data_IF_084325028079
#
_entry.id   IF_084325028079
#
_cell.length_a   1.000
_cell.length_b   1.000
_cell.length_c   1.000
_cell.angle_alpha   90.00
_cell.angle_beta   90.00
_cell.angle_gamma   90.00
#
_symmetry.space_group_name_H-M   'P 1'
#
loop_
_entity.id
_entity.type
_entity.pdbx_description
1 polymer ?
#
# COMPACT_ATOMS: atom_id res chain seq x y z
N UNK A 1 -16.22 -16.31 34.15
CA UNK A 1 -16.47 -14.61 34.52
C UNK A 1 -16.16 -13.83 33.56
N UNK A 2 -17.52 -13.02 34.32
CA UNK A 2 -18.02 -12.56 33.10
C UNK A 2 -18.17 -11.46 32.38
N UNK A 3 -18.23 -11.33 30.94
CA UNK A 3 -18.36 -10.23 30.40
C UNK A 3 -19.08 -8.88 30.72
N UNK A 4 -18.43 -7.57 30.45
CA UNK A 4 -19.50 -6.50 30.27
C UNK A 4 -19.66 -6.12 28.84
N UNK A 5 -20.91 -6.61 28.63
CA UNK A 5 -21.78 -5.63 27.33
C UNK A 5 -21.93 -4.31 27.08
N UNK A 6 -21.26 -3.72 25.62
CA UNK A 6 -21.45 -2.27 26.11
C UNK A 6 -22.88 -2.14 25.55
N UNK A 7 -24.06 -1.16 26.40
CA UNK A 7 -25.34 -1.15 25.57
C UNK A 7 -26.26 -1.25 27.19
N UNK A 8 -26.25 0.05 27.90
CA UNK A 8 -27.25 0.45 28.47
C UNK A 8 -27.21 1.63 28.82
N UNK A 9 -27.71 2.72 28.49
CA UNK A 9 -27.90 4.52 28.44
C UNK A 9 -27.88 4.50 30.44
N UNK A 10 -27.55 5.26 31.30
CA UNK A 10 -27.22 5.34 32.34
C UNK A 10 -28.37 5.87 32.50
N UNK A 11 -29.78 5.52 32.95
CA UNK A 11 -30.72 6.44 33.37
C UNK A 11 -30.44 7.63 34.12
N UNK A 12 -30.60 8.94 34.48
CA UNK A 12 -30.17 9.66 35.33
C UNK A 12 -31.35 9.70 36.65
N UNK A 13 -31.20 9.11 37.64
CA UNK A 13 -31.89 9.30 38.48
C UNK A 13 -32.00 10.75 39.29
N UNK A 14 -33.08 11.28 39.44
CA UNK A 14 -33.68 12.36 39.98
C UNK A 14 -33.45 12.34 41.58
N UNK A 15 -32.05 13.02 41.89
CA UNK A 15 -31.44 12.61 43.69
C UNK A 15 -32.29 13.56 44.15
N UNK A 16 -32.96 13.79 45.12
CA UNK A 16 -33.73 14.88 45.57
C UNK A 16 -32.77 15.65 46.61
N UNK A 17 -32.74 16.42 46.71
CA UNK A 17 -32.00 17.67 47.35
C UNK A 17 -31.77 17.66 49.10
N UNK A 18 -31.42 17.19 49.82
CA UNK A 18 -31.55 16.86 51.29
C UNK A 18 -29.90 16.83 51.52
N UNK A 19 -29.24 17.86 52.52
CA UNK A 19 -27.84 17.76 53.61
C UNK A 19 -26.80 18.14 52.48
N UNK A 20 -26.82 19.49 53.56
CA UNK A 20 -25.18 20.25 53.03
C UNK A 20 -23.98 18.66 53.47
N UNK A 21 -23.27 17.95 52.75
CA UNK A 21 -21.83 17.04 53.03
C UNK A 21 -20.79 17.97 53.97
N UNK A 22 -20.64 17.92 54.86
CA UNK A 22 -18.81 17.99 55.67
C UNK A 22 -18.08 18.32 54.36
N UNK A 23 -17.62 19.35 53.93
CA UNK A 23 -16.39 19.19 53.67
C UNK A 23 -15.26 18.38 53.94
N UNK A 24 -15.19 17.19 53.96
CA UNK A 24 -14.07 16.49 53.97
C UNK A 24 -12.65 17.18 53.15
N UNK A 25 -11.62 17.93 52.92
CA UNK A 25 -10.79 18.36 52.38
C UNK A 25 -9.81 16.60 52.23
N UNK A 26 -10.99 16.75 50.89
CA UNK A 26 -10.14 15.73 49.67
C UNK A 26 -8.38 15.63 49.98
N UNK A 27 -7.49 15.64 50.65
CA UNK A 27 -6.26 15.96 50.26
C UNK A 27 -6.44 15.02 48.62
N UNK A 28 -5.15 15.93 47.76
CA UNK A 28 -5.55 15.54 46.34
C UNK A 28 -4.56 13.78 46.69
N UNK A 29 -5.44 13.27 45.22
CA UNK A 29 -4.43 12.05 45.55
C UNK A 29 -2.96 11.78 45.08
N UNK A 30 -2.15 11.86 46.02
CA UNK A 30 -0.48 11.64 45.78
C UNK A 30 -0.79 10.92 44.30
N UNK A 31 0.07 12.26 43.18
CA UNK A 31 0.45 11.61 42.27
C UNK A 31 1.01 10.31 41.87
N UNK A 32 0.75 9.64 41.12
CA UNK A 32 0.99 8.27 41.16
C UNK A 32 2.76 7.88 40.93
N UNK A 33 3.37 7.40 41.32
CA UNK A 33 5.13 7.23 40.97
C UNK A 33 5.18 7.43 39.17
N UNK A 34 4.89 6.80 38.93
CA UNK A 34 4.31 7.41 37.41
C UNK A 34 4.55 8.57 36.73
N UNK A 35 3.44 9.29 37.14
CA UNK A 35 3.38 10.83 37.30
C UNK A 35 4.66 11.54 37.74
N UNK A 36 5.48 11.07 38.35
CA UNK A 36 6.50 12.27 38.60
C UNK A 36 7.65 11.30 38.02
N UNK A 37 7.85 10.43 36.64
CA UNK A 37 8.99 10.49 35.47
C UNK A 37 9.07 11.49 34.51
N UNK A 38 10.27 12.42 34.29
CA UNK A 38 10.44 12.76 33.22
C UNK A 38 9.65 11.84 32.17
N UNK A 39 9.08 13.14 31.42
CA UNK A 39 8.44 12.95 29.83
C UNK A 39 8.50 11.63 28.89
N UNK A 40 10.18 11.47 28.82
CA UNK A 40 11.11 10.46 28.08
C UNK A 40 11.08 9.51 28.29
N UNK A 41 10.59 8.92 29.88
CA UNK A 41 10.92 8.01 30.38
C UNK A 41 9.50 7.33 30.25
N UNK A 42 8.53 8.02 30.39
CA UNK A 42 7.06 7.64 30.21
C UNK A 42 6.86 7.94 29.28
N UNK A 43 7.27 8.27 27.82
CA UNK A 43 7.41 7.79 26.40
C UNK A 43 8.35 6.31 25.78
N UNK A 44 9.18 6.16 27.02
CA UNK A 44 9.71 5.21 25.78
C UNK A 44 9.25 4.03 27.41
N UNK A 45 8.75 3.94 28.39
CA UNK A 45 7.54 2.98 29.22
C UNK A 45 6.30 2.73 27.87
N UNK A 46 6.17 3.85 27.69
CA UNK A 46 4.73 3.69 26.83
C UNK A 46 5.09 2.92 25.39
N UNK A 47 6.26 3.29 24.95
CA UNK A 47 6.82 2.12 23.47
C UNK A 47 7.10 0.89 23.89
N UNK A 48 7.84 1.08 24.93
CA UNK A 48 8.09 -0.59 25.43
C UNK A 48 7.43 -1.78 25.18
N UNK A 49 5.87 -1.05 25.96
CA UNK A 49 4.71 -2.16 26.78
C UNK A 49 3.81 -2.23 25.80
N UNK A 50 4.19 -1.67 24.04
CA UNK A 50 3.13 -1.83 23.55
C UNK A 50 2.08 -0.96 23.62
N UNK A 51 0.84 -1.64 22.41
CA UNK A 51 -0.41 -0.91 22.47
C UNK A 51 -1.87 -1.38 23.13
N UNK A 52 -1.38 -3.12 22.68
CA UNK A 52 -2.37 -4.37 22.97
C UNK A 52 -2.48 -4.00 24.61
N UNK A 53 -1.36 -3.74 25.85
CA UNK A 53 -0.92 -3.97 26.64
C UNK A 53 -1.36 -3.03 27.77
N UNK A 54 -0.62 -1.28 26.68
CA UNK A 54 -1.09 -0.44 27.84
C UNK A 54 -2.27 0.39 27.56
N UNK A 55 -2.80 0.23 28.92
CA UNK A 55 -4.23 1.12 29.28
C UNK A 55 -3.99 2.67 30.16
N UNK A 56 -2.30 2.66 29.87
CA UNK A 56 -2.16 4.13 30.54
C UNK A 56 -2.76 5.32 30.19
N UNK A 57 -2.91 5.18 28.73
CA UNK A 57 -3.80 7.09 28.15
C UNK A 57 -5.37 6.80 28.73
N UNK A 58 -6.19 5.36 28.83
CA UNK A 58 -6.97 5.88 29.15
C UNK A 58 -7.55 5.57 30.25
N UNK A 59 -6.54 5.34 31.21
CA UNK A 59 -6.96 4.68 32.63
C UNK A 59 -6.82 6.69 33.53
N UNK A 60 -6.05 6.87 32.95
CA UNK A 60 -5.51 8.58 33.36
C UNK A 60 -5.72 9.60 32.66
N UNK A 61 -5.92 10.66 33.17
CA UNK A 61 -6.34 11.92 32.62
C UNK A 61 -4.73 12.99 31.85
N UNK A 62 -4.26 12.53 32.77
CA UNK A 62 -2.41 13.52 33.10
C UNK A 62 -1.68 12.33 31.38
N UNK A 63 -1.63 10.99 31.62
CA UNK A 63 -1.28 10.14 30.71
C UNK A 63 -1.95 10.48 29.54
N UNK A 64 -3.24 10.55 29.48
CA UNK A 64 -3.88 10.49 28.31
C UNK A 64 -3.50 11.92 27.77
N UNK A 65 -3.12 13.20 28.47
CA UNK A 65 -2.95 14.55 27.88
C UNK A 65 -1.09 14.32 27.25
N UNK A 66 -0.27 13.69 28.32
CA UNK A 66 1.29 13.61 27.43
C UNK A 66 1.51 12.39 26.44
N UNK A 67 0.20 11.46 26.39
CA UNK A 67 0.88 10.41 25.68
C UNK A 67 -0.71 10.29 24.11
N UNK A 68 -1.00 11.57 24.38
CA UNK A 68 -2.20 11.71 23.16
C UNK A 68 -1.41 11.81 21.77
N UNK A 69 -1.84 11.10 20.74
CA UNK A 69 -1.06 11.12 19.70
C UNK A 69 -2.06 12.06 18.46
N UNK A 70 -3.51 12.67 19.39
CA UNK A 70 -4.57 12.85 18.60
C UNK A 70 -4.47 14.32 18.65
N UNK A 71 -3.29 15.17 18.56
CA UNK A 71 -2.96 16.47 17.90
C UNK A 71 -3.21 16.98 16.43
N UNK A 72 -4.20 17.39 16.01
CA UNK A 72 -4.27 17.87 14.63
C UNK A 72 -3.18 18.45 14.66
N UNK A 73 -2.59 18.17 13.32
CA UNK A 73 -1.45 18.95 12.24
C UNK A 73 -1.30 20.24 12.57
N UNK A 74 -0.23 21.15 13.45
CA UNK A 74 -0.30 22.48 12.83
C UNK A 74 1.28 22.38 12.11
N UNK A 75 0.97 22.40 10.73
CA UNK A 75 2.21 22.42 9.93
C UNK A 75 2.95 23.69 10.14
N UNK A 76 4.47 23.24 10.23
CA UNK A 76 5.45 24.19 11.00
C UNK A 76 5.84 24.10 12.64
N UNK A 77 4.86 23.78 13.34
CA UNK A 77 5.48 23.72 14.97
C UNK A 77 5.95 22.01 15.35
N UNK A 78 6.71 22.45 16.27
CA UNK A 78 7.17 20.65 17.01
C UNK A 78 5.99 20.16 17.31
N UNK A 79 6.28 18.95 16.67
CA UNK A 79 5.17 18.00 17.26
C UNK A 79 5.75 16.50 18.12
N UNK A 80 5.85 16.78 19.39
CA UNK A 80 6.58 15.91 20.31
C UNK A 80 6.15 14.37 19.97
N UNK A 81 4.68 14.15 19.88
CA UNK A 81 4.42 13.10 19.37
C UNK A 81 4.50 12.08 18.37
N UNK A 82 5.29 13.06 17.42
CA UNK A 82 5.80 12.37 16.11
C UNK A 82 6.79 11.51 16.21
N UNK A 83 7.72 11.71 17.37
CA UNK A 83 9.15 10.93 17.74
C UNK A 83 8.20 9.16 17.98
N UNK A 84 7.20 9.82 18.94
CA UNK A 84 6.68 8.56 19.96
C UNK A 84 5.80 7.37 18.85
N UNK A 85 5.32 8.24 17.60
CA UNK A 85 4.95 7.65 17.13
C UNK A 85 5.35 7.03 16.37
N UNK A 86 6.30 7.17 15.13
CA UNK A 86 7.73 6.58 15.34
C UNK A 86 8.19 5.09 15.46
N UNK A 87 8.66 6.15 16.53
CA UNK A 87 9.08 4.71 17.40
C UNK A 87 8.22 3.46 17.78
N UNK A 88 7.03 3.53 18.16
CA UNK A 88 5.55 2.84 17.96
C UNK A 88 5.58 2.08 16.76
N UNK A 89 5.36 2.52 15.85
CA UNK A 89 5.49 1.47 14.38
C UNK A 89 7.01 1.01 13.95
N UNK A 90 7.96 1.45 14.27
CA UNK A 90 9.14 0.62 14.35
C UNK A 90 9.41 -0.79 14.94
N UNK A 91 9.15 -0.45 16.41
CA UNK A 91 9.18 -1.62 17.12
C UNK A 91 7.41 -2.67 17.53
N UNK A 92 6.45 -2.23 17.04
CA UNK A 92 5.61 -2.83 17.11
C UNK A 92 5.07 -3.31 16.03
N UNK A 93 5.29 -2.63 14.63
CA UNK A 93 4.39 -3.10 13.10
C UNK A 93 5.63 -2.94 12.52
N UNK A 94 6.81 -3.08 12.06
CA UNK A 94 7.70 -2.79 11.22
C UNK A 94 8.67 -4.60 11.73
N UNK A 95 8.50 -4.96 10.33
CA UNK A 95 9.02 -6.39 10.77
C UNK A 95 10.50 -6.55 9.32
N UNK A 96 11.46 -7.06 9.52
CA UNK A 96 12.47 -7.00 8.51
C UNK A 96 12.18 -8.67 7.86
N UNK A 97 11.58 -8.54 6.59
CA UNK A 97 11.36 -9.54 6.04
C UNK A 97 12.82 -10.80 5.90
N UNK A 98 13.67 -9.84 5.11
CA UNK A 98 15.23 -10.53 5.85
C UNK A 98 15.92 -10.75 6.96
N UNK A 99 15.46 -10.93 7.92
CA UNK A 99 16.16 -11.13 8.85
C UNK A 99 16.77 -12.28 9.25
N UNK A 100 16.79 -13.44 8.56
CA UNK A 100 17.11 -14.69 8.37
C UNK A 100 18.24 -14.91 7.29
N UNK A 101 18.30 -13.89 6.76
CA UNK A 101 18.99 -14.13 5.11
C UNK A 101 20.14 -12.95 5.25
N UNK A 102 20.99 -13.90 5.25
CA UNK A 102 22.48 -13.28 4.48
C UNK A 102 22.73 -12.96 2.83
N UNK A 103 21.99 -11.78 2.86
CA UNK A 103 21.95 -10.99 1.52
C UNK A 103 23.61 -10.93 1.04
N UNK A 104 24.59 -10.45 1.37
CA UNK A 104 25.62 -10.19 1.01
C UNK A 104 26.28 -11.60 0.36
N UNK A 105 26.30 -12.61 1.37
CA UNK A 105 26.40 -14.07 1.52
C UNK A 105 26.22 -14.81 -0.09
N UNK A 106 24.92 -14.49 0.01
CA UNK A 106 24.05 -14.88 -1.59
C UNK A 106 24.53 -14.36 -2.41
N UNK A 107 24.89 -13.08 -2.55
CA UNK A 107 25.50 -12.28 -3.76
C UNK A 107 26.82 -13.13 -4.45
N UNK A 108 28.25 -13.03 -3.12
CA UNK A 108 29.11 -14.48 -3.72
C UNK A 108 28.58 -15.52 -3.92
N UNK A 109 28.01 -16.08 -3.76
CA UNK A 109 27.09 -17.30 -4.40
C UNK A 109 27.04 -17.41 -5.78
N UNK A 110 26.02 -16.39 -5.99
CA UNK A 110 25.52 -15.86 -7.19
C UNK A 110 26.95 -15.65 -8.14
N UNK A 111 27.51 -15.26 -7.82
CA UNK A 111 28.95 -14.14 -8.70
C UNK A 111 29.60 -15.93 -8.94
N UNK A 112 30.02 -16.77 -7.72
CA UNK A 112 30.84 -17.57 -7.83
C UNK A 112 29.93 -18.68 -9.00
N UNK A 113 28.53 -19.27 -9.03
CA UNK A 113 27.56 -20.26 -10.10
C UNK A 113 27.74 -19.05 -11.31
N UNK A 114 27.76 -17.98 -11.72
CA UNK A 114 27.89 -17.51 -12.26
C UNK A 114 29.07 -17.55 -13.49
N UNK A 115 30.24 -17.48 -12.78
CA UNK A 115 31.99 -17.79 -13.18
C UNK A 115 32.09 -18.91 -13.64
N UNK A 116 31.31 -20.19 -12.96
CA UNK A 116 31.20 -21.69 -13.26
C UNK A 116 30.36 -22.52 -13.82
N UNK A 117 28.80 -21.83 -14.18
CA UNK A 117 28.04 -22.48 -15.13
C UNK A 117 28.00 -21.32 -16.41
N UNK A 118 28.19 -22.42 -17.61
CA UNK A 118 28.47 -22.08 -18.48
C UNK A 118 27.05 -21.06 -19.16
N UNK A 119 26.80 -19.82 -19.68
CA UNK A 119 25.58 -20.19 -19.79
C UNK A 119 24.15 -19.17 -19.53
N UNK A 120 23.77 -18.48 -20.19
CA UNK A 120 22.77 -17.70 -19.11
C UNK A 120 21.52 -18.53 -19.03
N UNK A 121 21.18 -19.46 -19.93
CA UNK A 121 20.08 -20.34 -19.38
C UNK A 121 19.68 -21.14 -18.24
N UNK A 122 20.72 -21.10 -17.29
CA UNK A 122 19.84 -21.51 -15.64
C UNK A 122 19.24 -20.92 -15.00
N UNK A 123 18.17 -21.90 -15.19
CA UNK A 123 16.77 -21.43 -14.28
C UNK A 123 16.90 -21.05 -13.23
N UNK A 124 17.56 -21.88 -12.48
CA UNK A 124 17.72 -21.63 -10.49
C UNK A 124 18.59 -20.79 -10.63
N UNK A 125 19.74 -20.26 -11.63
CA UNK A 125 20.62 -19.01 -11.07
C UNK A 125 20.22 -18.08 -11.35
N UNK A 126 19.09 -17.84 -12.84
CA UNK A 126 18.12 -16.80 -12.90
C UNK A 126 16.97 -16.53 -11.61
N UNK A 127 16.17 -17.54 -11.64
CA UNK A 127 15.09 -17.42 -10.15
C UNK A 127 16.16 -16.80 -8.98
N UNK A 128 17.49 -17.54 -8.76
CA UNK A 128 17.84 -16.67 -7.54
C UNK A 128 18.55 -15.26 -7.70
N UNK A 129 18.97 -14.92 -8.68
CA UNK A 129 19.28 -13.05 -9.26
C UNK A 129 18.12 -12.61 -9.06
N UNK A 130 16.85 -13.15 -9.63
CA UNK A 130 15.49 -12.06 -9.29
C UNK A 130 14.94 -12.25 -8.22
N UNK A 131 14.85 -13.01 -7.50
CA UNK A 131 14.59 -13.13 -6.32
C UNK A 131 15.37 -12.84 -5.08
N UNK A 132 17.03 -12.50 -5.33
CA UNK A 132 17.58 -11.51 -4.47
C UNK A 132 17.49 -9.90 -4.60
N UNK A 133 17.56 -9.74 -6.01
CA UNK A 133 17.31 -8.16 -6.32
C UNK A 133 15.63 -7.93 -5.49
N UNK A 134 14.80 -8.58 -5.70
CA UNK A 134 13.48 -8.57 -5.22
C UNK A 134 13.22 -8.46 -3.76
N UNK A 135 14.22 -9.20 -2.75
CA UNK A 135 14.29 -9.13 -1.47
C UNK A 135 14.99 -7.64 -1.14
N UNK A 136 16.06 -6.86 -1.74
CA UNK A 136 16.87 -5.72 -1.80
C UNK A 136 15.50 -4.83 -1.94
N UNK A 137 14.85 -4.60 -2.86
CA UNK A 137 13.83 -3.99 -2.94
C UNK A 137 12.43 -3.79 -2.06
N UNK A 138 12.12 -5.01 -1.29
CA UNK A 138 11.51 -4.64 -0.59
C UNK A 138 12.40 -5.78 0.83
N UNK A 139 12.99 -4.90 1.60
CA UNK A 139 13.24 -5.31 2.78
C UNK A 139 12.64 -5.46 3.87
N UNK A 140 11.46 -4.55 4.28
CA UNK A 140 10.58 -4.52 5.21
C UNK A 140 8.79 -4.71 5.05
N UNK A 141 8.57 -5.21 6.03
CA UNK A 141 7.11 -5.12 5.97
C UNK A 141 6.31 -3.99 7.40
N UNK A 142 5.12 -3.38 7.28
CA UNK A 142 4.46 -2.63 8.03
C UNK A 142 3.33 -3.65 8.48
N UNK A 143 2.72 -4.05 9.50
CA UNK A 143 2.01 -5.13 9.79
C UNK A 143 0.37 -4.46 9.67
N UNK A 144 -0.37 -4.65 8.80
CA UNK A 144 -1.97 -4.11 8.45
C UNK A 144 -2.36 -3.87 10.40
N UNK A 145 -2.13 -4.53 10.98
CA UNK A 145 -2.62 -4.22 12.40
C UNK A 145 -2.84 -2.89 13.02
N UNK A 146 -2.00 -1.88 11.99
CA UNK A 146 -1.70 -0.69 12.76
C UNK A 146 -2.40 0.12 12.10
N UNK A 147 -3.24 -0.23 11.26
CA UNK A 147 -4.47 0.63 10.84
C UNK A 147 -6.07 0.23 11.60
N UNK A 148 -6.06 -0.89 12.83
CA UNK A 148 -7.08 -1.25 13.49
C UNK A 148 -6.55 -0.36 14.80
N UNK A 149 -5.81 0.55 14.89
CA UNK A 149 -5.59 1.63 16.10
C UNK A 149 -6.36 2.97 15.82
N UNK A 150 -7.40 3.69 16.66
CA UNK A 150 -7.90 4.54 16.28
C UNK A 150 -6.79 6.03 16.40
N UNK A 151 -5.75 6.01 17.33
CA UNK A 151 -4.75 7.02 17.06
C UNK A 151 -3.93 7.50 15.82
N UNK A 152 -4.20 6.34 14.81
CA UNK A 152 -3.83 6.46 13.37
C UNK A 152 -4.76 6.99 12.20
N UNK A 153 -4.21 7.67 12.46
CA UNK A 153 -5.08 8.77 11.67
C UNK A 153 -4.85 8.93 10.15
N UNK A 154 -5.21 9.45 8.73
CA UNK A 154 -4.70 10.02 7.56
C UNK A 154 -3.43 10.59 7.50
N UNK A 155 -3.04 11.42 8.33
CA UNK A 155 -2.23 12.49 8.48
C UNK A 155 -1.10 11.79 9.21
N UNK A 156 -1.07 10.59 9.45
CA UNK A 156 0.28 9.71 9.94
C UNK A 156 0.70 9.00 8.75
N UNK A 157 -0.13 8.93 7.64
CA UNK A 157 0.65 7.47 6.66
C UNK A 157 1.81 8.89 5.70
N UNK A 158 1.65 10.05 6.13
CA UNK A 158 2.71 10.94 5.55
C UNK A 158 3.89 11.29 6.00
N UNK A 159 4.10 10.32 7.44
CA UNK A 159 5.20 10.20 8.13
C UNK A 159 6.18 9.09 7.41
N UNK A 160 5.77 8.22 6.58
CA UNK A 160 6.30 7.08 6.17
C UNK A 160 7.22 7.34 5.05
N UNK A 161 8.22 7.25 4.84
CA UNK A 161 9.26 7.03 3.55
C UNK A 161 8.55 5.76 2.92
N UNK A 162 7.82 5.95 2.04
CA UNK A 162 6.87 4.81 1.01
C UNK A 162 7.91 4.06 0.42
N UNK A 163 9.59 4.13 0.09
CA UNK A 163 10.07 3.67 -0.85
C UNK A 163 10.73 2.33 -1.11
N UNK A 164 10.44 1.48 0.24
CA UNK A 164 11.32 0.49 1.11
C UNK A 164 10.22 -0.86 1.83
N UNK A 165 8.52 -0.15 1.70
CA UNK A 165 8.21 -0.93 2.60
C UNK A 165 6.65 -1.28 2.39
N UNK A 166 6.52 -2.08 2.29
CA UNK A 166 5.46 -2.42 2.14
C UNK A 166 3.80 -2.99 3.47
N UNK A 167 2.65 -2.91 3.14
CA UNK A 167 1.85 -3.21 4.69
C UNK A 167 1.37 -4.92 4.24
N UNK A 168 1.30 -5.47 5.23
CA UNK A 168 1.06 -7.36 5.07
C UNK A 168 0.54 -7.68 6.12
N UNK A 169 -0.48 -8.33 5.56
CA UNK A 169 -0.91 -9.29 7.29
C UNK A 169 -0.02 -9.50 8.08
N UNK A 170 0.21 -10.26 9.23
CA UNK A 170 0.40 -10.43 10.38
C UNK A 170 1.55 -11.45 9.65
N UNK A 171 0.08 -12.98 9.63
CA UNK A 171 0.63 -14.46 8.93
C UNK A 171 1.31 -14.11 7.80
N UNK A 172 0.95 -12.82 6.82
CA UNK A 172 1.93 -13.31 5.43
C UNK A 172 2.93 -12.61 5.75
N UNK A 173 3.32 -11.95 6.83
CA UNK A 173 4.70 -11.51 7.08
C UNK A 173 5.66 -12.44 7.51
N UNK A 174 5.36 -13.69 8.47
CA UNK A 174 5.68 -14.38 8.46
C UNK A 174 6.13 -15.71 7.89
N UNK A 175 4.75 -16.16 7.22
CA UNK A 175 5.01 -16.75 5.70
C UNK A 175 6.20 -16.24 5.03
N UNK A 176 6.27 -14.96 4.90
CA UNK A 176 7.24 -14.71 3.49
C UNK A 176 9.20 -14.55 4.46
N UNK A 177 9.35 -14.13 5.68
CA UNK A 177 10.22 -14.49 6.70
C UNK A 177 10.41 -15.96 6.79
N UNK A 178 9.59 -16.66 6.50
CA UNK A 178 9.96 -18.48 6.10
C UNK A 178 10.38 -18.93 5.12
N UNK A 179 9.54 -18.02 4.27
CA UNK A 179 9.85 -18.78 2.78
C UNK A 179 11.20 -18.33 2.46
N UNK A 180 11.53 -17.39 1.78
CA UNK A 180 12.48 -16.19 1.42
C UNK A 180 13.71 -17.36 1.69
N UNK A 181 14.13 -17.94 3.09
CA UNK A 181 15.23 -18.61 2.81
C UNK A 181 15.20 -19.91 2.43
N UNK A 182 14.18 -20.82 2.63
CA UNK A 182 13.76 -21.37 1.68
C UNK A 182 13.76 -21.74 0.28
N UNK A 183 13.57 -20.72 -0.33
CA UNK A 183 13.75 -20.72 -1.50
C UNK A 183 15.01 -20.28 -2.00
N UNK A 184 16.34 -19.60 -1.46
CA UNK A 184 17.88 -19.39 -1.13
C UNK A 184 18.26 -21.04 -1.24
N UNK A 185 18.04 -21.86 -0.21
CA UNK A 185 18.28 -23.25 -0.24
C UNK A 185 17.97 -24.17 -0.78
N UNK A 186 16.87 -23.51 -1.79
CA UNK A 186 16.24 -24.93 -3.09
C UNK A 186 17.03 -24.40 -3.86
N UNK A 187 17.08 -23.56 -4.41
CA UNK A 187 17.99 -23.01 -6.12
C UNK A 187 19.37 -23.31 -5.43
N UNK A 188 19.78 -23.35 -4.11
CA UNK A 188 21.60 -22.98 -3.84
C UNK A 188 21.51 -24.75 -4.08
N UNK A 189 20.91 -25.52 -3.21
CA UNK A 189 20.71 -26.50 -3.80
C UNK A 189 21.12 -27.94 -5.29
N UNK A 190 20.06 -26.65 -5.81
CA UNK A 190 19.96 -27.30 -7.32
C UNK A 190 21.66 -26.82 -8.03
N UNK A 191 21.84 -25.62 -7.68
CA UNK A 191 22.86 -25.01 -8.52
C UNK A 191 23.79 -26.05 -7.67
N UNK A 192 24.19 -26.47 -6.73
CA UNK A 192 25.14 -27.28 -6.14
C UNK A 192 25.07 -28.88 -7.02
N UNK A 193 24.01 -29.08 -7.11
CA UNK A 193 24.12 -30.22 -8.03
C UNK A 193 24.34 -29.78 -8.79
N UNK A 194 24.36 -29.30 -9.71
CA UNK A 194 24.52 -28.90 -11.26
C UNK A 194 25.96 -28.87 -11.56
N UNK A 195 26.31 -27.96 -10.45
CA UNK A 195 28.01 -27.93 -10.66
C UNK A 195 28.99 -29.24 -10.12
N UNK A 196 28.25 -30.28 -9.35
CA UNK A 196 29.08 -31.49 -9.37
C UNK A 196 28.65 -32.12 -10.76
N UNK A 197 27.50 -32.12 -10.94
CA UNK A 197 27.36 -32.70 -12.64
C UNK A 197 28.26 -32.29 -13.40
N UNK A 198 28.83 -31.04 -13.70
CA UNK A 198 29.71 -30.28 -14.34
C UNK A 198 31.09 -30.73 -14.09
N UNK A 199 31.52 -31.48 -12.96
CA UNK A 199 32.79 -31.36 -12.36
C UNK A 199 33.38 -30.16 -11.64
N UNK A 200 32.79 -29.33 -11.08
CA UNK A 200 33.03 -27.78 -10.86
C UNK A 200 33.36 -28.76 -9.71
N UNK A 201 35.10 -27.64 -8.89
CA UNK A 201 35.24 -27.83 -8.01
C UNK A 201 34.39 -27.04 -6.80
N UNK A 202 33.48 -27.56 -5.82
CA UNK A 202 32.70 -26.66 -5.43
C UNK A 202 33.24 -26.62 -3.92
N UNK A 203 33.51 -25.63 -3.12
CA UNK A 203 34.31 -24.89 -2.22
C UNK A 203 33.52 -25.91 -1.04
N UNK A 204 34.66 -26.67 -0.02
CA UNK A 204 33.98 -27.31 0.37
C UNK A 204 33.76 -26.89 2.18
N UNK A 205 34.07 -25.38 2.30
CA UNK A 205 34.27 -25.09 3.32
C UNK A 205 33.29 -23.17 2.85
N UNK A 206 33.35 -23.00 4.48
CA UNK A 206 32.89 -21.41 4.44
C UNK A 206 34.21 -20.41 4.00
N UNK A 207 35.14 -20.82 4.39
CA UNK A 207 36.41 -20.12 4.21
C UNK A 207 36.65 -19.85 2.72
N UNK A 208 36.56 -21.08 2.47
CA UNK A 208 37.06 -21.02 0.91
C UNK A 208 36.22 -19.92 0.05
N UNK A 209 35.09 -19.83 0.32
CA UNK A 209 34.09 -19.20 -0.16
C UNK A 209 34.51 -17.49 -0.06
N UNK A 210 35.11 -17.06 0.97
CA UNK A 210 35.30 -15.88 1.43
C UNK A 210 36.84 -15.82 1.35
N UNK A 211 37.72 -16.43 1.01
CA UNK A 211 39.16 -16.62 0.41
C UNK A 211 38.92 -16.46 -1.18
N UNK A 212 38.02 -17.15 -1.61
CA UNK A 212 37.85 -17.07 -2.98
C UNK A 212 37.49 -15.45 -3.43
N UNK A 213 36.41 -14.96 -3.06
CA UNK A 213 36.14 -14.25 -3.21
C UNK A 213 37.04 -12.73 -2.65
N UNK A 214 38.11 -12.56 -1.92
CA UNK A 214 39.28 -11.95 -1.62
C UNK A 214 40.03 -12.33 -2.56
N UNK A 215 40.58 -12.88 -2.92
CA UNK A 215 40.89 -13.17 -4.69
C UNK A 215 40.37 -12.73 -5.95
N UNK A 216 39.29 -12.71 -5.96
CA UNK A 216 39.02 -12.27 -7.71
C UNK A 216 38.99 -10.69 -7.11
N UNK A 217 38.48 -9.97 -5.95
CA UNK A 217 38.64 -8.67 -5.99
C UNK A 217 40.19 -8.09 -6.11
N UNK A 218 41.01 -9.02 -5.87
CA UNK A 218 42.58 -8.48 -5.93
C UNK A 218 42.75 -9.22 -7.62
N UNK A 219 42.35 -9.69 -8.52
CA UNK A 219 41.91 -10.37 -9.78
C UNK A 219 41.68 -8.67 -10.84
N UNK A 220 40.55 -8.35 -9.86
CA UNK A 220 39.55 -7.41 -10.71
C UNK A 220 40.42 -5.84 -10.57
N UNK A 221 40.85 -5.70 -9.45
CA UNK A 221 41.56 -4.33 -9.39
C UNK A 221 43.50 -4.42 -10.14
N UNK A 222 43.98 -5.66 -10.80
CA UNK A 222 44.76 -5.81 -11.65
C UNK A 222 45.03 -5.53 -12.82
N UNK A 223 43.79 -5.71 -13.85
CA UNK A 223 43.39 -5.70 -15.04
C UNK A 223 42.41 -4.98 -15.58
N UNK A 224 42.43 -3.63 -15.47
CA UNK A 224 41.53 -2.80 -16.58
C UNK A 224 42.55 -2.48 -17.71
N UNK A 225 41.94 -2.52 -18.71
CA UNK A 225 42.17 -1.91 -20.00
C UNK A 225 40.21 -2.14 -20.88
N UNK A 226 40.16 -0.63 -20.47
CA UNK A 226 39.08 -0.19 -21.72
C UNK A 226 38.82 -1.18 -22.81
N UNK A 227 37.38 -1.15 -23.71
CA UNK A 227 36.99 -0.80 -24.89
C UNK A 227 35.80 -1.45 -24.75
N UNK A 228 34.93 -0.01 -24.69
CA UNK A 228 33.80 -0.37 -25.77
C UNK A 228 32.35 -1.22 -26.07
N UNK A 229 30.88 -0.23 -25.94
CA UNK A 229 29.69 -0.89 -26.11
C UNK A 229 29.37 -1.19 -27.70
N UNK A 230 28.29 -2.35 -27.61
CA UNK A 230 27.82 -2.47 -28.76
C UNK A 230 26.56 -2.91 -28.14
N UNK A 231 25.36 -2.23 -28.98
CA UNK A 231 23.55 -2.91 -29.18
C UNK A 231 23.19 -3.85 -29.83
N UNK A 232 22.03 -4.21 -29.81
CA UNK A 232 21.65 -5.27 -30.66
C UNK A 232 20.83 -5.63 -29.92
N UNK A 233 19.07 -5.29 -30.16
CA UNK A 233 17.90 -6.30 -29.44
C UNK A 233 17.75 -7.09 -30.91
N UNK A 234 16.38 -7.76 -30.79
CA UNK A 234 15.29 -8.88 -29.70
C UNK A 234 15.25 -9.98 -30.83
N UNK A 235 14.61 -10.81 -29.73
CA UNK A 235 13.59 -11.95 -30.06
C UNK A 235 13.47 -13.03 -28.82
N UNK A 236 11.88 -12.87 -29.35
CA UNK A 236 11.07 -13.92 -28.24
C UNK A 236 11.69 -15.34 -27.86
N UNK A 237 10.75 -15.50 -26.69
CA UNK A 237 9.76 -16.53 -26.37
C UNK A 237 9.26 -17.25 -24.88
N UNK A 238 8.21 -17.25 -24.71
CA UNK A 238 7.35 -17.44 -23.70
C UNK A 238 8.07 -18.55 -23.29
N UNK A 239 8.52 -18.53 -21.59
CA UNK A 239 8.47 -19.54 -20.93
C UNK A 239 7.95 -19.04 -19.25
N UNK A 240 6.02 -19.75 -19.50
CA UNK A 240 5.61 -19.81 -17.86
C UNK A 240 6.14 -20.53 -17.18
N UNK A 241 7.07 -19.99 -16.54
CA UNK A 241 7.33 -20.67 -14.96
C UNK A 241 7.58 -19.33 -14.02
N UNK A 242 7.63 -18.20 -13.99
CA UNK A 242 7.93 -16.82 -13.52
C UNK A 242 7.07 -16.33 -12.43
N UNK A 243 5.83 -17.13 -11.61
CA UNK A 243 5.30 -16.40 -10.86
C UNK A 243 4.57 -17.32 -9.63
N UNK A 244 5.85 -18.17 -9.16
CA UNK A 244 5.76 -18.82 -7.68
C UNK A 244 6.44 -17.84 -7.11
N UNK A 245 6.77 -16.70 -7.05
CA UNK A 245 6.53 -15.33 -6.16
C UNK A 245 5.68 -14.27 -6.98
N UNK A 246 4.73 -14.61 -7.09
CA UNK A 246 3.21 -13.45 -7.09
C UNK A 246 2.83 -13.61 -5.66
N UNK A 247 3.76 -12.47 -5.47
CA UNK A 247 3.09 -11.88 -3.96
C UNK A 247 1.98 -11.87 -3.50
N UNK A 248 1.77 -12.25 -1.86
CA UNK A 248 0.18 -11.99 -1.27
C UNK A 248 0.34 -10.58 -2.28
N UNK A 249 -0.09 -10.32 -3.23
CA UNK A 249 0.00 -8.89 -3.89
C UNK A 249 -0.65 -7.69 -3.00
N UNK A 250 -1.99 -8.43 -2.28
CA UNK A 250 -2.89 -7.36 -1.42
C UNK A 250 -3.12 -7.81 -0.18
N UNK A 251 -3.18 -7.04 0.85
CA UNK A 251 -3.67 -7.16 2.02
C UNK A 251 -5.31 -6.45 2.06
N UNK A 252 -6.60 -7.37 2.97
CA UNK A 252 -7.45 -6.74 3.00
C UNK A 252 -7.86 -5.57 3.11
N UNK A 253 -8.11 -4.49 2.94
CA UNK A 253 -8.30 -2.92 3.26
C UNK A 253 -8.91 -3.46 4.58
N UNK A 254 -8.97 -2.31 5.36
CA UNK A 254 -9.71 -2.34 6.82
C UNK A 254 -10.90 -2.04 6.37
N UNK A 255 -12.10 -3.44 7.04
CA UNK A 255 -13.16 -2.60 6.79
C UNK A 255 -13.96 -1.30 6.89
N UNK A 256 -13.75 -0.54 5.57
CA UNK A 256 -14.19 1.21 6.05
C UNK A 256 -15.29 1.12 6.13
N UNK A 257 -16.11 1.87 6.62
CA UNK A 257 -17.80 1.99 7.23
C UNK A 257 -18.40 2.71 5.54
N UNK A 258 -19.39 2.28 5.39
CA UNK A 258 -20.12 3.25 4.38
C UNK A 258 -20.18 4.73 4.23
N UNK A 259 -20.44 5.62 5.02
CA UNK A 259 -19.98 7.02 5.29
C UNK A 259 -18.50 7.26 4.90
N UNK A 260 -17.81 6.43 4.94
CA UNK A 260 -16.23 6.74 4.39
C UNK A 260 -16.05 7.12 2.82
N UNK A 261 -16.98 6.52 2.47
CA UNK A 261 -17.00 6.67 0.72
C UNK A 261 -18.43 7.67 0.57
N UNK A 262 -19.07 8.19 1.65
CA UNK A 262 -20.13 9.22 1.13
C UNK A 262 -19.12 10.33 1.90
N UNK A 263 -19.35 11.61 0.72
CA UNK A 263 -18.42 12.93 0.98
C UNK A 263 -17.12 12.68 0.76
N UNK A 264 -16.91 12.43 -0.50
CA UNK A 264 -15.28 12.15 -0.82
C UNK A 264 -14.89 13.65 -0.88
N UNK A 265 -13.93 13.39 -0.58
CA UNK A 265 -12.59 14.39 -0.15
C UNK A 265 -11.25 14.24 -0.57
N UNK A 266 -10.30 15.13 -1.48
CA UNK A 266 -9.24 14.82 -1.41
C UNK A 266 -8.25 14.57 -0.81
N UNK A 267 -8.30 14.52 0.62
CA UNK A 267 -7.55 13.79 1.75
C UNK A 267 -8.07 12.50 1.94
N UNK A 268 -9.34 12.20 1.25
CA UNK A 268 -9.73 10.80 1.07
C UNK A 268 -9.37 10.17 0.63
N UNK A 269 -8.95 10.59 -0.67
CA UNK A 269 -8.27 9.99 -2.34
C UNK A 269 -7.13 9.98 -1.54
N UNK A 270 -5.92 10.86 -1.15
CA UNK A 270 -4.58 10.70 -1.26
C UNK A 270 -4.14 9.73 0.13
N UNK A 271 -5.49 9.83 1.05
CA UNK A 271 -5.56 8.21 2.11
C UNK A 271 -5.24 7.03 1.72
N UNK A 272 -6.25 7.11 0.89
CA UNK A 272 -6.43 5.61 0.13
C UNK A 272 -5.52 5.47 -0.94
N UNK A 273 -4.87 6.07 -1.64
CA UNK A 273 -3.90 6.06 -2.68
C UNK A 273 -2.69 5.27 -1.66
N UNK A 274 -2.22 6.12 -0.91
CA UNK A 274 -1.13 5.98 -0.06
C UNK A 274 -1.31 3.85 0.95
N UNK A 275 -2.71 4.29 1.09
CA UNK A 275 -3.25 2.49 1.32
C UNK A 275 -3.06 1.59 0.46
N UNK A 276 -3.17 2.19 -0.87
CA UNK A 276 -2.97 0.67 -1.99
C UNK A 276 -1.64 0.49 -2.18
N UNK A 277 -0.59 1.63 -2.25
CA UNK A 277 0.55 1.74 -2.51
C UNK A 277 1.37 0.87 -1.17
N UNK A 278 0.89 0.86 0.08
CA UNK A 278 1.44 -0.10 1.04
C UNK A 278 -0.23 -1.42 0.70
N UNK A 279 -0.25 -1.52 -0.38
CA UNK A 279 -0.75 -2.91 -1.02
C UNK A 279 -1.87 -3.37 -0.49
N UNK A 280 -3.38 -2.48 0.07
CA UNK A 280 -4.74 -2.51 0.76
C UNK A 280 -5.28 -2.63 -0.91
N UNK A 281 -6.15 -3.81 -0.55
CA UNK A 281 -7.32 -3.43 -1.68
C UNK A 281 -8.01 -2.60 -1.65
N UNK A 282 -8.90 -1.78 -2.01
CA UNK A 282 -10.49 -1.28 -2.01
C UNK A 282 -11.22 -2.09 -2.79
N UNK A 283 -12.28 -2.84 -2.22
CA UNK A 283 -13.14 -3.48 -2.53
C UNK A 283 -14.51 -2.86 -3.02
N UNK A 284 -14.46 -1.48 -2.60
CA UNK A 284 -15.45 -0.73 -2.91
C UNK A 284 -14.93 0.44 -3.82
N UNK A 285 -14.27 -0.10 -5.07
CA UNK A 285 -13.30 0.90 -5.61
C UNK A 285 -14.47 1.68 -6.65
N UNK A 286 -15.28 0.59 -7.32
CA UNK A 286 -16.73 1.60 -7.99
C UNK A 286 -17.66 2.65 -7.29
N UNK A 287 -17.75 2.12 -6.17
CA UNK A 287 -18.41 3.36 -5.22
C UNK A 287 -17.72 4.50 -4.77
N UNK A 288 -16.33 4.42 -4.67
CA UNK A 288 -15.37 5.19 -4.70
C UNK A 288 -15.12 6.21 -5.80
N UNK A 289 -15.08 5.64 -7.12
CA UNK A 289 -15.41 6.50 -8.48
C UNK A 289 -16.48 7.05 -8.85
N UNK A 290 -17.85 6.29 -8.24
CA UNK A 290 -18.71 7.08 -8.32
C UNK A 290 -19.05 8.30 -7.30
N UNK A 291 -18.59 7.80 -6.22
CA UNK A 291 -19.24 9.12 -5.24
C UNK A 291 -18.05 10.34 -5.29
N UNK A 292 -16.54 9.99 -5.82
CA UNK A 292 -16.15 11.32 -6.50
C UNK A 292 -16.80 11.92 -7.66
N UNK A 293 -17.30 11.52 -8.34
CA UNK A 293 -17.75 11.95 -9.58
C UNK A 293 -19.03 12.89 -9.02
N UNK A 294 -19.73 12.36 -7.74
CA UNK A 294 -20.54 12.94 -7.90
C UNK A 294 -20.38 14.26 -6.37
N UNK A 295 -19.21 14.25 -6.31
CA UNK A 295 -18.80 15.31 -5.33
C UNK A 295 -18.36 16.47 -6.40
N UNK A 296 -18.06 16.68 -6.95
CA UNK A 296 -18.01 17.77 -8.04
C UNK A 296 -19.34 18.67 -8.28
N UNK A 297 -19.99 18.35 -7.80
CA UNK A 297 -21.58 19.15 -7.92
C UNK A 297 -21.36 20.22 -6.92
N UNK A 298 -20.74 19.50 -6.03
CA UNK A 298 -20.04 20.66 -4.43
C UNK A 298 -19.72 21.95 -4.31
N UNK A 299 -20.13 22.88 -4.06
CA UNK A 299 -19.50 24.19 -4.10
C UNK A 299 -18.34 24.24 -3.58
N UNK A 300 -17.59 23.75 -3.46
CA UNK A 300 -16.46 23.30 -2.29
C UNK A 300 -15.06 22.25 -3.12
N UNK A 301 -15.62 22.06 -4.23
CA UNK A 301 -14.37 22.13 -4.98
C UNK A 301 -13.47 22.55 -5.92
N UNK A 302 -12.34 23.23 -6.00
CA UNK A 302 -11.78 23.74 -6.52
C UNK A 302 -10.97 23.09 -7.81
N UNK A 303 -11.66 23.83 -9.07
CA UNK A 303 -11.30 22.67 -10.10
C UNK A 303 -10.03 22.20 -10.81
N UNK A 304 -9.19 23.24 -10.35
CA UNK A 304 -7.66 22.69 -10.34
C UNK A 304 -7.03 21.58 -9.59
N UNK A 305 -7.95 21.01 -8.67
CA UNK A 305 -7.60 19.96 -7.82
C UNK A 305 -8.11 18.58 -8.46
N UNK A 306 -9.13 18.71 -9.17
CA UNK A 306 -9.89 16.91 -9.48
C UNK A 306 -9.01 15.82 -10.56
N UNK A 307 -8.21 16.64 -11.37
CA UNK A 307 -6.88 15.34 -11.98
C UNK A 307 -6.25 15.22 -11.55
N UNK A 308 -5.77 15.41 -9.92
CA UNK A 308 -4.71 14.95 -8.90
C UNK A 308 -5.82 13.67 -8.48
N UNK A 309 -7.06 14.15 -7.99
CA UNK A 309 -7.77 12.85 -7.28
C UNK A 309 -8.10 11.84 -8.43
N UNK A 310 -8.49 12.23 -10.05
CA UNK A 310 -8.13 10.80 -11.00
C UNK A 310 -7.49 10.06 -10.93
N UNK A 311 -6.16 11.06 -11.06
CA UNK A 311 -4.72 10.45 -11.05
C UNK A 311 -4.02 9.53 -9.76
N UNK A 312 -4.82 9.93 -8.61
CA UNK A 312 -4.99 9.26 -7.75
C UNK A 312 -5.60 7.96 -7.66
N UNK A 313 -6.87 8.13 -8.12
CA UNK A 313 -7.58 7.04 -8.42
C UNK A 313 -7.00 5.85 -9.40
N UNK A 314 -6.49 6.30 -10.52
CA UNK A 314 -5.56 5.74 -11.25
C UNK A 314 -5.13 5.28 -10.37
N UNK A 315 -3.83 5.68 -9.73
CA UNK A 315 -2.79 5.11 -9.11
C UNK A 315 -3.59 3.76 -8.27
N UNK A 316 -4.76 3.95 -7.16
CA UNK A 316 -5.21 3.09 -6.55
C UNK A 316 -5.73 1.92 -6.99
N UNK A 317 -5.96 2.38 -8.45
CA UNK A 317 -6.96 0.74 -8.62
C UNK A 317 -6.41 -0.17 -9.46
N UNK A 318 -4.41 0.25 -10.19
CA UNK A 318 -4.18 -0.89 -11.07
C UNK A 318 -5.03 -1.44 -11.59
N UNK A 319 -5.82 -1.44 -12.23
CA UNK A 319 -7.01 -1.81 -12.97
C UNK A 319 -7.58 -1.02 -13.69
N UNK A 320 -8.43 -1.50 -14.48
CA UNK A 320 -9.42 -1.14 -15.51
C UNK A 320 -10.35 -0.13 -14.89
N UNK A 321 -10.71 1.08 -15.55
CA UNK A 321 -11.61 2.48 -15.35
C UNK A 321 -12.74 1.27 -15.14
N UNK A 322 -14.01 1.25 -14.32
CA UNK A 322 -15.31 0.34 -14.43
C UNK A 322 -16.30 1.38 -14.61
N UNK A 323 -16.94 0.65 -15.81
CA UNK A 323 -17.64 1.05 -16.65
C UNK A 323 -19.18 1.81 -15.93
N UNK A 324 -19.22 1.15 -15.18
CA UNK A 324 -20.32 1.99 -13.82
C UNK A 324 -20.13 3.64 -13.73
N UNK A 325 -18.72 4.03 -13.44
CA UNK A 325 -18.00 5.15 -13.41
C UNK A 325 -18.16 6.59 -14.50
N UNK A 326 -18.06 5.53 -15.46
CA UNK A 326 -18.26 6.33 -16.85
C UNK A 326 -19.48 6.54 -17.20
N UNK A 327 -20.23 5.58 -17.08
CA UNK A 327 -22.15 6.00 -17.13
C UNK A 327 -22.38 6.94 -16.23
N UNK A 328 -22.05 6.65 -15.29
CA UNK A 328 -22.19 8.17 -13.97
C UNK A 328 -21.98 9.48 -14.27
N UNK A 329 -20.72 9.87 -15.01
CA UNK A 329 -20.07 10.59 -15.50
C UNK A 329 -20.94 11.05 -16.51
N UNK A 330 -21.78 10.36 -17.36
CA UNK A 330 -23.09 11.09 -18.58
C UNK A 330 -23.58 11.15 -17.24
N UNK A 331 -24.57 10.57 -16.39
CA UNK A 331 -25.47 10.76 -15.69
C UNK A 331 -25.53 12.43 -15.16
N UNK A 332 -24.35 12.91 -14.34
CA UNK A 332 -23.79 13.69 -14.58
C UNK A 332 -23.99 14.89 -15.03
N UNK A 333 -23.69 14.69 -15.83
CA UNK A 333 -23.53 15.61 -17.52
C UNK A 333 -25.17 16.07 -17.46
N UNK A 334 -25.90 15.55 -17.46
CA UNK A 334 -27.73 15.60 -17.66
C UNK A 334 -28.35 16.15 -16.20
N UNK A 335 -27.76 15.80 -14.87
CA UNK A 335 -28.46 16.40 -13.71
C UNK A 335 -27.54 17.36 -13.41
N UNK A 336 -26.70 17.73 -13.73
CA UNK A 336 -25.57 18.91 -13.00
C UNK A 336 -26.87 21.17 -13.29
N UNK A 337 -26.25 21.19 -12.29
CA UNK A 337 -26.34 22.93 -12.70
C UNK A 337 -26.09 23.61 -14.18
N UNK A 338 -26.25 24.25 -15.09
CA UNK A 338 -25.48 24.35 -16.12
C UNK A 338 -24.17 25.26 -16.24
N UNK A 339 -23.82 25.58 -15.32
CA UNK A 339 -22.58 26.10 -15.03
C UNK A 339 -21.53 25.16 -14.70
N UNK A 340 -21.76 24.23 -14.22
CA UNK A 340 -20.91 22.85 -14.14
C UNK A 340 -20.56 22.08 -15.06
N UNK A 341 -21.48 21.94 -16.11
CA UNK A 341 -21.61 21.07 -17.46
C UNK A 341 -20.71 20.92 -18.40
N UNK A 342 -19.49 22.02 -18.40
CA UNK A 342 -18.44 22.06 -18.78
C UNK A 342 -17.59 21.15 -17.45
N UNK A 343 -17.27 21.05 -16.31
CA UNK A 343 -16.51 20.48 -15.57
C UNK A 343 -16.75 18.98 -16.15
N UNK A 344 -18.20 18.46 -15.90
CA UNK A 344 -18.48 17.26 -16.16
C UNK A 344 -17.74 16.03 -17.54
N UNK A 345 -18.35 17.08 -18.28
CA UNK A 345 -17.83 16.88 -20.18
C UNK A 345 -16.03 17.00 -19.60
N UNK A 346 -15.40 17.55 -19.11
CA UNK A 346 -13.52 17.60 -18.92
C UNK A 346 -13.38 16.41 -18.08
N UNK A 347 -14.05 15.93 -16.90
CA UNK A 347 -14.39 14.79 -16.43
C UNK A 347 -14.45 13.30 -17.12
N UNK A 348 -15.72 13.49 -17.51
CA UNK A 348 -16.00 12.23 -18.16
C UNK A 348 -14.95 12.36 -19.43
N UNK A 349 -14.73 12.92 -20.39
CA UNK A 349 -13.44 12.48 -21.38
C UNK A 349 -12.41 12.30 -20.71
N UNK A 350 -12.30 12.74 -19.84
CA UNK A 350 -10.61 11.75 -18.74
C UNK A 350 -10.84 10.78 -18.53
N UNK A 351 -12.24 10.33 -18.20
CA UNK A 351 -12.32 8.83 -17.75
C UNK A 351 -12.34 8.08 -19.38
N UNK A 352 -12.97 8.94 -20.17
CA UNK A 352 -12.82 8.24 -21.32
C UNK A 352 -11.61 7.69 -22.04
N UNK A 353 -10.92 8.58 -21.98
CA UNK A 353 -9.32 8.88 -21.83
C UNK A 353 -8.67 7.66 -21.32
N UNK A 354 -8.60 7.50 -20.20
CA UNK A 354 -8.01 6.58 -19.53
C UNK A 354 -8.33 4.97 -19.43
N UNK A 355 -9.91 4.50 -19.74
CA UNK A 355 -10.56 3.86 -19.87
C UNK A 355 -10.04 3.10 -21.32
N UNK A 356 -10.18 3.70 -22.47
CA UNK A 356 -9.23 3.40 -23.93
C UNK A 356 -8.07 3.16 -23.93
N UNK A 357 -7.35 3.57 -22.74
CA UNK A 357 -5.77 3.67 -22.81
C UNK A 357 -5.16 1.85 -23.79
N UNK A 358 -4.12 1.57 -24.26
CA UNK A 358 -3.72 0.78 -24.91
C UNK A 358 -3.17 -0.59 -23.61
N UNK A 359 -3.06 0.13 -22.52
CA UNK A 359 -2.49 -0.57 -21.65
C UNK A 359 -3.83 -0.72 -20.50
N UNK A 360 -5.11 -0.31 -20.52
CA UNK A 360 -5.68 -1.34 -20.19
C UNK A 360 -7.17 -2.14 -21.03
N UNK A 361 -6.95 -2.40 -22.16
CA UNK A 361 -7.98 -2.37 -22.98
C UNK A 361 -7.75 -4.46 -23.05
N UNK A 362 -6.79 -4.63 -22.27
CA UNK A 362 -6.38 -6.30 -22.84
C UNK A 362 -7.94 -6.93 -21.66
N UNK A 363 -8.95 -7.18 -22.38
CA UNK A 363 -10.13 -8.00 -22.01
C UNK A 363 -11.82 -7.17 -21.78
N UNK A 364 -11.69 -5.84 -22.18
CA UNK A 364 -12.45 -5.07 -21.49
C UNK A 364 -13.93 -5.04 -22.62
N UNK A 365 -15.14 -5.20 -22.21
CA UNK A 365 -16.33 -5.24 -22.76
C UNK A 365 -16.67 -3.74 -23.02
N UNK A 366 -16.50 -3.47 -23.52
CA UNK A 366 -17.35 -1.38 -24.10
C UNK A 366 -18.45 -1.98 -24.45
N UNK A 367 -19.40 -2.96 -24.62
CA UNK A 367 -20.96 -2.85 -25.02
C UNK A 367 -21.76 -2.14 -24.35
N UNK A 368 -21.48 -2.60 -22.54
CA UNK A 368 -22.20 -1.98 -21.87
C UNK A 368 -21.77 -0.23 -21.92
N UNK A 369 -21.08 0.44 -22.33
CA UNK A 369 -21.20 1.78 -22.01
C UNK A 369 -21.53 2.39 -23.46
N UNK A 370 -21.90 1.73 -24.75
CA UNK A 370 -22.43 1.33 -26.30
C UNK A 370 -23.63 1.64 -26.13
N UNK A 371 -24.44 0.35 -25.61
CA UNK A 371 -25.70 0.58 -24.92
C UNK A 371 -26.37 1.69 -24.16
N UNK A 372 -25.44 2.01 -23.28
CA UNK A 372 -26.23 3.59 -22.74
C UNK A 372 -26.51 4.26 -23.17
N UNK A 373 -25.28 4.90 -24.31
CA UNK A 373 -25.08 6.04 -25.42
C UNK A 373 -26.27 6.14 -25.95
N UNK A 374 -26.44 4.87 -27.01
CA UNK A 374 -27.22 4.53 -27.74
C UNK A 374 -28.97 4.53 -27.23
N UNK A 375 -28.91 4.18 -26.03
CA UNK A 375 -30.47 4.44 -25.43
C UNK A 375 -30.72 5.86 -24.67
N UNK A 376 -29.44 6.65 -24.80
CA UNK A 376 -29.96 8.16 -24.45
C UNK A 376 -30.35 8.89 -25.65
N UNK A 377 -29.82 8.46 -26.84
CA UNK A 377 -30.24 9.49 -28.08
C UNK A 377 -29.17 10.61 -27.68
N UNK A 378 -28.37 11.03 -27.33
CA UNK A 378 -27.59 11.82 -27.62
C UNK A 378 -26.37 12.42 -27.64
N UNK A 379 -26.44 12.61 -28.90
CA UNK A 379 -25.09 12.72 -30.04
C UNK A 379 -24.12 13.38 -29.76
N UNK A 380 -24.20 14.54 -28.68
CA UNK A 380 -22.98 14.52 -28.00
C UNK A 380 -22.39 13.58 -27.15
N UNK A 381 -23.04 12.71 -26.44
CA UNK A 381 -21.88 11.47 -25.99
C UNK A 381 -21.82 10.42 -26.92
N UNK A 382 -22.49 10.42 -28.18
CA UNK A 382 -21.99 9.12 -28.74
C UNK A 382 -20.73 10.28 -29.57
N UNK A 383 -20.19 11.45 -30.12
CA UNK A 383 -19.13 12.07 -30.66
C UNK A 383 -18.53 12.25 -29.56
N UNK A 384 -18.54 12.19 -28.62
CA UNK A 384 -17.35 11.80 -27.08
C UNK A 384 -16.57 10.98 -27.17
N UNK A 385 -17.55 9.84 -27.14
CA UNK A 385 -16.83 8.12 -27.02
C UNK A 385 -15.92 7.50 -28.74
N UNK A 386 -16.91 8.06 -29.62
CA UNK A 386 -16.23 8.20 -31.14
C UNK A 386 -15.01 8.54 -31.10
N UNK A 387 -14.48 9.27 -30.07
CA UNK A 387 -13.26 10.06 -30.21
C UNK A 387 -12.05 9.07 -29.38
N UNK A 388 -12.55 8.64 -28.83
CA UNK A 388 -11.88 7.49 -28.35
C UNK A 388 -12.29 5.82 -28.47
N UNK A 389 -12.74 5.41 -28.86
CA UNK A 389 -13.69 3.88 -29.21
C UNK A 389 -12.96 3.90 -30.66
N UNK A 390 -13.00 4.45 -31.14
CA UNK A 390 -12.77 4.71 -32.90
C UNK A 390 -14.47 4.07 -33.16
N UNK A 391 -14.36 3.02 -34.61
CA UNK A 391 -15.37 2.79 -34.73
C UNK A 391 -16.14 1.62 -33.71
N UNK A 392 -17.60 1.55 -33.78
CA UNK A 392 -18.56 0.88 -32.89
C UNK A 392 -18.26 -0.74 -33.76
N UNK A 393 -18.96 -1.57 -32.90
CA UNK A 393 -18.67 -3.17 -33.35
C UNK A 393 -20.08 -3.17 -34.05
N UNK A 394 -19.80 -4.16 -35.05
CA UNK A 394 -21.21 -4.47 -35.80
C UNK A 394 -22.86 -4.44 -35.19
N UNK A 395 -22.30 -5.32 -33.77
CA UNK A 395 -23.92 -5.21 -32.87
C UNK A 395 -24.10 -3.96 -32.42
N UNK A 396 -23.16 -3.22 -32.51
CA UNK A 396 -23.32 -1.92 -32.03
C UNK A 396 -24.04 -1.23 -32.53
N UNK A 397 -23.32 -1.73 -34.27
CA UNK A 397 -23.95 -0.69 -35.49
C UNK A 397 -25.61 -1.17 -35.64
N UNK A 398 -26.17 -1.88 -35.08
CA UNK A 398 -27.13 -2.93 -35.63
C UNK A 398 -28.29 -2.16 -34.61
N UNK A 399 -27.63 -2.35 -33.79
CA UNK A 399 -28.85 -1.33 -32.18
C UNK A 399 -29.19 0.28 -32.62
N UNK A 400 -28.13 0.76 -33.87
CA UNK A 400 -28.97 2.25 -33.68
C UNK A 400 -29.95 2.42 -34.72
N UNK A 401 -30.00 1.25 -35.98
CA UNK A 401 -31.42 1.26 -36.74
C UNK A 401 -32.32 0.59 -36.64
N UNK A 402 -32.16 0.15 -34.73
CA UNK A 402 -33.78 -0.08 -34.26
C UNK A 402 -34.52 0.90 -33.09
#
# INVERSE_FOLDING_TARGET
>A
MGFIQPGRSLKKRKIKKSQSPHVVQYAPPNKSILEKFPHELLYRVFVLTGLKENNLSLTNKYFNKVLSLNSRRIYNTYWPGKRILLDIVDIHFTYDLNQNINIPKIKKKIQYYTSKIPGNGNENLRNLKEGIKVFEEISSALSADLFNYKFISSEFLDLFNLTKSHALEYNVILEEIKERPKFIKENDKALMKECKRMNVSIPESEDECDNMARMADQLFNSNTPDIVPRDSSPDNQENNNTNKYSYATYTKSPKLSAKFYDNITQKRLILMSKMCHFGFIVEDIDKLFINTIRSFDRDDWEMEYWRDSFDVLLDLSKSVIPTSAIIEGFESITACKPQNKQHYYTITNRLLELYFREDQRNGVDDSSIWYYIVSTKNHKYFDMIMNFAGKPSNEILALMHT
#
